data_IF_330384973627
#
_entry.id   IF_330384973627
#
_cell.length_a   1.000
_cell.length_b   1.000
_cell.length_c   1.000
_cell.angle_alpha   90.00
_cell.angle_beta   90.00
_cell.angle_gamma   90.00
#
_symmetry.space_group_name_H-M   'P 1'
#
loop_
_entity.id
_entity.type
_entity.pdbx_description
1 polymer ?
#
# COMPACT_ATOMS: atom_id res chain seq x y z
N UNK A 1 -12.59 -0.48 16.32
CA UNK A 1 -14.15 -0.96 16.46
C UNK A 1 -14.20 -2.56 16.16
N UNK A 2 -13.26 -2.83 14.93
CA UNK A 2 -13.52 -4.01 14.25
C UNK A 2 -12.72 -5.37 15.38
N UNK A 3 -11.50 -4.98 16.31
CA UNK A 3 -11.05 -6.10 16.91
C UNK A 3 -11.85 -5.75 17.91
N UNK A 4 -12.99 -4.63 18.64
CA UNK A 4 -13.92 -4.90 19.56
C UNK A 4 -14.91 -5.83 19.06
N UNK A 5 -15.70 -5.63 17.98
CA UNK A 5 -16.92 -6.51 17.10
C UNK A 5 -16.49 -7.74 17.15
N UNK A 6 -15.58 -7.62 16.59
CA UNK A 6 -15.36 -9.13 15.20
C UNK A 6 -14.17 -10.23 16.51
N UNK A 7 -13.38 -9.74 16.79
CA UNK A 7 -12.32 -10.18 17.51
C UNK A 7 -12.36 -10.53 19.19
N UNK A 8 -13.82 -9.62 19.49
CA UNK A 8 -13.91 -9.37 21.07
C UNK A 8 -13.01 -8.94 22.00
N UNK A 9 -11.88 -8.25 21.23
CA UNK A 9 -10.60 -7.83 21.73
C UNK A 9 -11.12 -6.69 22.64
N UNK A 10 -10.79 -6.84 24.38
CA UNK A 10 -10.89 -5.71 25.02
C UNK A 10 -10.54 -4.18 24.69
N UNK A 11 -11.35 -3.68 25.12
CA UNK A 11 -11.53 -1.78 24.39
C UNK A 11 -9.99 -1.80 24.93
N UNK A 12 -9.50 -1.85 26.07
CA UNK A 12 -7.94 -1.13 26.44
C UNK A 12 -7.25 -1.83 25.11
N UNK A 13 -7.22 -3.06 25.09
CA UNK A 13 -5.92 -3.62 24.28
C UNK A 13 -6.47 -3.51 23.05
N UNK A 14 -7.62 -3.19 22.32
CA UNK A 14 -7.64 -2.80 21.04
C UNK A 14 -7.29 -1.31 21.04
N UNK A 15 -7.29 -0.38 21.94
CA UNK A 15 -6.64 0.93 21.81
C UNK A 15 -4.97 0.79 21.85
N UNK A 16 -4.66 0.25 22.41
CA UNK A 16 -3.26 -0.30 22.42
C UNK A 16 -2.79 -0.20 21.73
N UNK A 17 -3.64 -1.68 20.75
CA UNK A 17 -2.83 -2.17 19.23
C UNK A 17 -3.02 -0.83 18.47
N UNK A 18 -3.73 -0.33 18.07
CA UNK A 18 -4.65 0.74 17.55
C UNK A 18 -3.40 1.88 17.32
N UNK A 19 -2.84 2.27 18.51
CA UNK A 19 -1.79 3.27 18.73
C UNK A 19 -0.51 2.80 18.01
N UNK A 20 -0.21 1.50 18.37
CA UNK A 20 0.68 0.66 17.95
C UNK A 20 1.36 0.70 16.45
N UNK A 21 -0.23 0.68 15.92
CA UNK A 21 0.15 0.51 14.22
C UNK A 21 0.04 2.23 13.70
N UNK A 22 -0.64 3.33 14.32
CA UNK A 22 -0.60 4.15 14.41
C UNK A 22 0.89 4.66 13.83
N UNK A 23 1.86 4.12 15.48
CA UNK A 23 3.07 4.88 16.12
C UNK A 23 3.84 3.95 14.41
N UNK A 24 3.75 3.03 14.39
CA UNK A 24 4.08 2.31 12.60
C UNK A 24 3.90 2.90 11.23
N UNK A 25 2.82 3.66 11.35
CA UNK A 25 2.43 4.39 10.29
C UNK A 25 2.97 6.03 10.36
N UNK A 26 3.94 6.49 11.36
CA UNK A 26 3.95 7.57 11.70
C UNK A 26 3.38 8.59 12.46
N UNK A 27 2.08 8.51 12.66
CA UNK A 27 1.08 9.75 12.58
C UNK A 27 0.64 9.15 14.08
N UNK A 28 1.05 8.98 15.13
CA UNK A 28 0.20 8.79 16.27
C UNK A 28 -0.31 10.10 16.98
N UNK A 29 0.30 11.31 16.46
CA UNK A 29 -0.68 12.47 17.02
C UNK A 29 -1.79 12.78 16.47
N UNK A 30 -2.10 11.93 15.68
CA UNK A 30 -3.43 12.19 14.94
C UNK A 30 -4.63 11.35 15.36
N UNK A 31 -4.41 10.32 16.54
CA UNK A 31 -5.23 9.29 17.31
C UNK A 31 -6.57 9.88 17.84
N UNK A 32 -6.59 11.05 18.23
CA UNK A 32 -7.76 11.90 18.40
C UNK A 32 -8.57 12.89 17.55
N UNK A 33 -8.17 13.01 16.57
CA UNK A 33 -8.37 13.62 15.24
C UNK A 33 -9.57 12.67 14.33
N UNK A 34 -10.94 12.98 14.01
CA UNK A 34 -11.91 12.70 13.05
C UNK A 34 -11.26 12.49 11.50
N UNK A 35 -11.53 11.99 10.71
CA UNK A 35 -10.96 11.76 8.97
C UNK A 35 -11.29 13.42 8.54
N UNK A 36 -11.97 13.92 8.26
CA UNK A 36 -12.45 15.22 8.13
C UNK A 36 -11.04 16.24 8.32
N UNK A 37 -10.49 16.02 9.34
CA UNK A 37 -9.66 17.09 9.90
C UNK A 37 -7.95 16.20 9.79
N UNK A 38 -7.98 15.57 8.82
CA UNK A 38 -6.68 15.23 8.27
C UNK A 38 -6.12 15.43 6.70
N UNK A 39 -4.77 15.29 6.40
CA UNK A 39 -4.57 15.23 4.95
C UNK A 39 -5.04 13.99 4.58
N UNK A 40 -4.79 13.79 3.32
CA UNK A 40 -4.92 12.79 2.45
C UNK A 40 -4.08 11.59 2.62
N UNK A 41 -3.01 12.00 2.62
CA UNK A 41 -1.93 11.16 3.15
C UNK A 41 -2.10 10.91 4.73
N UNK A 42 -2.65 11.59 5.78
CA UNK A 42 -2.72 11.07 6.36
C UNK A 42 -4.21 10.08 6.71
N UNK A 43 -5.16 10.20 6.11
CA UNK A 43 -6.07 9.21 6.16
C UNK A 43 -6.08 7.55 5.48
N UNK A 44 -5.10 7.88 4.34
CA UNK A 44 -4.68 6.35 4.03
C UNK A 44 -4.07 5.53 4.44
N UNK A 45 -2.80 6.62 5.16
CA UNK A 45 -1.91 5.76 6.78
C UNK A 45 -3.06 5.26 7.67
N UNK A 46 -3.92 5.96 7.93
CA UNK A 46 -4.77 5.47 9.11
C UNK A 46 -5.57 4.31 8.30
N UNK A 47 -6.17 4.28 7.37
CA UNK A 47 -6.79 3.09 6.40
C UNK A 47 -5.53 1.81 6.58
N UNK A 48 -4.15 2.31 6.03
CA UNK A 48 -3.14 1.43 6.17
C UNK A 48 -3.29 0.29 7.90
N UNK A 49 -3.23 1.41 8.84
CA UNK A 49 -3.39 0.82 10.62
C UNK A 49 -4.52 0.39 10.59
N UNK A 50 -5.70 0.46 10.06
CA UNK A 50 -6.63 0.01 10.69
C UNK A 50 -6.77 -1.73 10.16
N UNK A 51 -6.72 -1.48 8.30
CA UNK A 51 -6.06 -2.80 7.94
C UNK A 51 -4.61 -3.71 8.96
N UNK A 52 -3.79 -3.12 9.40
CA UNK A 52 -2.73 -4.05 10.04
C UNK A 52 -3.66 -4.62 11.68
N UNK A 53 -4.84 -3.29 12.12
CA UNK A 53 -5.20 -3.79 13.15
C UNK A 53 -5.52 -5.28 13.23
N UNK A 54 -6.32 -5.84 12.28
CA UNK A 54 -6.79 -7.44 11.64
C UNK A 54 -5.76 -8.34 11.94
N UNK A 55 -4.91 -8.03 11.81
CA UNK A 55 -3.06 -8.96 11.53
C UNK A 55 -3.71 -9.71 10.25
N UNK A 56 -3.80 -9.36 9.07
CA UNK A 56 -4.09 -9.69 8.08
C UNK A 56 -2.68 -10.33 7.48
N UNK A 57 -3.04 -11.66 6.62
CA UNK A 57 -1.99 -12.56 6.00
C UNK A 57 -1.36 -11.66 4.90
N UNK A 58 -2.39 -11.00 4.11
CA UNK A 58 -2.14 -10.47 3.01
C UNK A 58 -3.24 -9.20 2.89
N UNK A 59 -2.42 -7.84 2.44
CA UNK A 59 -3.58 -6.90 2.24
C UNK A 59 -3.40 -6.80 0.72
N UNK A 60 -3.99 -5.86 0.34
CA UNK A 60 -4.52 -5.78 -0.83
C UNK A 60 -4.72 -3.99 -1.07
N UNK A 61 -4.04 -3.71 -2.04
CA UNK A 61 -4.28 -2.17 -2.13
C UNK A 61 -4.59 -1.72 -3.81
N UNK A 62 -5.72 -1.21 -3.91
CA UNK A 62 -5.93 -0.56 -5.08
C UNK A 62 -5.68 0.92 -4.98
N UNK A 63 -4.91 1.28 -6.06
CA UNK A 63 -4.37 2.63 -6.30
C UNK A 63 -3.89 3.27 -5.02
N UNK A 64 -2.84 3.00 -4.06
CA UNK A 64 -3.77 4.25 -3.14
C UNK A 64 -3.22 5.28 -2.62
N UNK A 65 -2.68 5.60 -3.81
CA UNK A 65 -1.95 7.19 -3.98
C UNK A 65 -2.50 8.04 -4.81
N UNK A 66 -3.65 7.39 -5.76
CA UNK A 66 -3.84 8.26 -6.85
C UNK A 66 -4.61 9.37 -6.71
N UNK A 67 -5.57 9.36 -5.25
CA UNK A 67 -5.99 10.96 -5.20
C UNK A 67 -5.23 11.89 -4.15
N UNK A 68 -3.81 11.50 -4.24
CA UNK A 68 -2.97 12.15 -3.05
C UNK A 68 -1.89 13.24 -3.92
N UNK A 69 -2.07 14.46 -3.25
CA UNK A 69 -0.45 15.50 -3.89
C UNK A 69 0.57 14.49 -3.82
N UNK A 70 1.47 15.13 -4.79
CA UNK A 70 2.66 14.55 -4.44
C UNK A 70 3.91 14.31 -3.27
N UNK A 71 3.73 15.25 -2.54
CA UNK A 71 4.49 15.42 -0.87
C UNK A 71 3.85 14.40 -0.48
N UNK A 72 2.70 14.00 -0.70
CA UNK A 72 1.88 12.83 0.24
C UNK A 72 2.18 11.58 -0.16
N UNK A 73 1.96 11.25 -1.64
CA UNK A 73 2.68 10.44 -2.17
C UNK A 73 3.84 9.34 -1.54
N UNK A 74 4.71 9.98 -1.62
CA UNK A 74 6.48 9.53 -1.18
C UNK A 74 5.98 9.23 0.87
N UNK A 75 5.22 9.82 1.49
CA UNK A 75 4.90 9.36 3.56
C UNK A 75 3.74 8.19 2.96
N UNK A 76 3.17 7.80 1.89
CA UNK A 76 2.69 6.83 1.90
C UNK A 76 3.09 5.29 1.34
N UNK A 77 4.28 5.65 0.42
CA UNK A 77 5.14 5.21 -0.09
C UNK A 77 6.06 4.55 1.24
N UNK A 78 6.69 5.16 1.17
CA UNK A 78 7.81 4.79 2.86
C UNK A 78 6.72 3.97 3.64
N UNK A 79 5.96 4.32 4.45
CA UNK A 79 4.96 3.35 4.93
C UNK A 79 4.65 2.02 4.36
N UNK A 80 4.52 1.90 2.85
CA UNK A 80 4.23 0.78 1.94
C UNK A 80 5.77 0.00 1.87
N UNK A 81 6.56 0.67 1.92
CA UNK A 81 8.10 -0.14 1.65
C UNK A 81 8.30 -0.97 3.08
N UNK A 82 8.69 -0.06 4.39
CA UNK A 82 8.61 -0.80 5.63
C UNK A 82 7.36 -1.80 5.70
N UNK A 83 6.27 -1.74 5.15
CA UNK A 83 5.45 -3.02 5.64
C UNK A 83 6.14 -4.66 4.25
N UNK A 84 6.27 -4.12 3.01
CA UNK A 84 7.09 -5.13 2.43
C UNK A 84 8.22 -5.68 3.18
N UNK A 85 8.78 -5.02 3.42
CA UNK A 85 10.20 -5.09 4.45
C UNK A 85 10.15 -6.15 5.83
N UNK A 86 8.80 -5.90 6.53
CA UNK A 86 8.60 -6.66 6.91
C UNK A 86 7.73 -8.01 6.60
N UNK A 87 7.75 -8.29 5.79
CA UNK A 87 7.27 -9.90 5.63
C UNK A 87 5.76 -10.01 5.20
N UNK A 88 5.09 -8.61 4.98
CA UNK A 88 3.89 -8.89 4.96
C UNK A 88 3.98 -9.31 3.17
N UNK A 89 2.67 -10.07 2.80
CA UNK A 89 2.37 -10.45 1.34
C UNK A 89 1.40 -8.98 1.16
N UNK A 90 1.72 -8.42 0.21
CA UNK A 90 1.15 -7.57 -0.41
C UNK A 90 0.79 -7.66 -2.16
N UNK A 91 -0.64 -7.65 -2.41
CA UNK A 91 -1.04 -7.19 -3.44
C UNK A 91 -1.58 -5.89 -4.23
N UNK A 92 -0.87 -5.51 -5.02
CA UNK A 92 -0.74 -3.73 -4.69
C UNK A 92 -0.82 -3.32 -6.75
N UNK A 93 -2.18 -2.86 -7.26
CA UNK A 93 -2.62 -2.04 -8.18
C UNK A 93 -1.71 -0.81 -8.19
N UNK A 94 -0.86 -0.19 -8.86
CA UNK A 94 -0.10 1.26 -9.08
C UNK A 94 0.31 1.59 -10.07
N UNK A 95 0.86 2.74 -9.87
CA UNK A 95 1.21 3.38 -11.85
C UNK A 95 2.79 3.66 -10.89
N UNK A 96 2.96 3.50 -9.72
CA UNK A 96 4.02 4.32 -9.17
C UNK A 96 5.36 3.18 -9.38
N UNK A 97 5.87 3.43 -10.82
CA UNK A 97 7.14 2.83 -11.34
C UNK A 97 8.32 2.42 -10.18
N UNK A 98 8.49 3.48 -9.46
CA UNK A 98 9.50 3.89 -8.40
C UNK A 98 9.37 2.81 -7.11
N UNK A 99 8.02 2.53 -7.05
CA UNK A 99 7.35 1.72 -6.01
C UNK A 99 7.85 0.48 -6.28
N UNK A 100 7.01 -0.65 -7.23
CA UNK A 100 7.53 -1.62 -7.85
C UNK A 100 8.07 -2.13 -8.48
N UNK A 101 9.40 -1.44 -8.57
CA UNK A 101 11.10 -1.49 -8.64
C UNK A 101 11.51 -1.73 -7.69
N UNK A 102 11.29 -0.84 -6.67
CA UNK A 102 12.16 -1.03 -5.44
C UNK A 102 11.59 -2.69 -4.30
N UNK A 103 10.31 -2.71 -4.58
CA UNK A 103 9.88 -3.94 -3.35
C UNK A 103 9.36 -4.88 -4.13
N UNK A 104 8.62 -5.11 -4.59
CA UNK A 104 8.21 -5.99 -6.11
C UNK A 104 8.75 -7.34 -6.04
N UNK A 105 8.33 -8.30 -5.52
CA UNK A 105 8.58 -9.82 -6.08
C UNK A 105 8.20 -10.10 -7.42
N UNK A 106 7.28 -9.83 -7.66
CA UNK A 106 6.52 -10.42 -9.34
C UNK A 106 5.85 -8.60 -9.41
N UNK A 107 5.80 -8.39 -11.09
CA UNK A 107 5.31 -7.16 -11.31
C UNK A 107 4.31 -7.80 -12.81
N UNK A 108 3.52 -7.75 -12.65
CA UNK A 108 1.96 -8.08 -13.56
C UNK A 108 1.48 -6.98 -14.49
N UNK A 109 2.03 -7.47 -15.87
CA UNK A 109 0.85 -6.08 -16.32
C UNK A 109 -0.04 -6.73 -16.87
N UNK A 110 -1.36 -6.25 -16.76
CA UNK A 110 -2.76 -6.72 -17.09
C UNK A 110 -3.32 -5.29 -18.64
N UNK A 111 -4.20 -5.69 -19.65
CA UNK A 111 -4.56 -5.42 -20.40
C UNK A 111 -6.08 -6.00 -20.58
N UNK A 112 -6.99 -5.13 -21.31
CA UNK A 112 -8.12 -5.67 -21.92
C UNK A 112 -8.92 -6.97 -20.90
N UNK A 113 -8.50 -6.73 -19.37
CA UNK A 113 -8.85 -7.86 -18.92
C UNK A 113 -7.94 -9.54 -18.64
N UNK A 114 -6.99 -9.32 -19.69
CA UNK A 114 -5.63 -10.51 -19.61
C UNK A 114 -4.32 -9.82 -18.97
N UNK A 115 -4.07 -11.51 -18.32
CA UNK A 115 -2.46 -11.16 -17.90
C UNK A 115 -2.07 -11.03 -19.54
N UNK A 116 -0.69 -10.06 -19.64
CA UNK A 116 0.10 -9.70 -20.61
C UNK A 116 1.13 -10.13 -20.79
N UNK A 117 1.95 -9.68 -19.35
CA UNK A 117 3.11 -10.05 -18.77
C UNK A 117 3.26 -10.31 -17.47
N UNK A 118 4.14 -11.10 -16.63
CA UNK A 118 4.69 -11.19 -15.46
C UNK A 118 6.05 -11.76 -15.58
N UNK A 119 6.83 -10.36 -14.67
CA UNK A 119 8.60 -10.85 -14.67
C UNK A 119 8.65 -10.44 -13.27
N UNK A 120 10.08 -10.58 -12.76
CA UNK A 120 10.68 -10.12 -11.91
C UNK A 120 10.55 -8.60 -12.52
N UNK A 121 10.49 -7.36 -10.99
CA UNK A 121 10.53 -5.67 -11.58
C UNK A 121 12.03 -5.86 -12.50
N UNK A 122 13.22 -6.17 -12.46
CA UNK A 122 14.56 -5.99 -13.07
C UNK A 122 13.91 -5.83 -14.48
N UNK A 123 13.50 -7.39 -14.74
CA UNK A 123 13.29 -7.94 -16.26
C UNK A 123 11.92 -7.24 -16.69
N UNK A 124 10.80 -7.07 -16.18
CA UNK A 124 10.03 -6.22 -16.47
C UNK A 124 10.25 -4.80 -17.18
N UNK A 125 10.88 -4.23 -16.26
CA UNK A 125 11.48 -3.01 -16.80
C UNK A 125 12.50 -2.66 -17.76
N UNK A 126 13.54 -3.59 -17.55
CA UNK A 126 14.70 -3.50 -18.53
C UNK A 126 14.12 -4.49 -19.94
N UNK A 127 13.66 -5.13 -19.46
CA UNK A 127 13.88 -6.60 -21.03
C UNK A 127 12.54 -6.63 -20.94
N UNK A 128 11.34 -5.76 -21.26
CA UNK A 128 10.17 -6.37 -21.51
C UNK A 128 9.54 -7.11 -22.92
N UNK A 129 9.07 -8.60 -22.94
CA UNK A 129 8.95 -9.33 -23.67
C UNK A 129 7.44 -8.83 -24.60
N UNK A 130 6.65 -8.85 -24.32
CA UNK A 130 5.65 -8.60 -24.68
C UNK A 130 5.39 -7.09 -25.84
N UNK A 131 5.22 -6.70 -26.75
CA UNK A 131 5.10 -5.50 -27.56
C UNK A 131 4.22 -4.22 -26.94
N UNK A 132 3.44 -4.78 -26.29
CA UNK A 132 2.43 -4.36 -25.70
C UNK A 132 2.45 -3.88 -24.01
N UNK A 133 3.41 -4.59 -23.55
CA UNK A 133 4.31 -4.17 -22.58
C UNK A 133 5.24 -3.37 -22.69
N UNK A 134 6.14 -3.44 -24.26
CA UNK A 134 7.27 -2.04 -24.67
C UNK A 134 6.37 -0.82 -24.73
N UNK A 135 4.91 -1.37 -25.70
CA UNK A 135 4.66 0.21 -25.70
C UNK A 135 4.09 0.74 -24.68
N UNK A 136 3.66 0.55 -23.56
CA UNK A 136 2.95 0.79 -22.42
C UNK A 136 4.39 1.82 -21.14
N UNK A 137 5.63 1.15 -21.30
CA UNK A 137 6.35 1.40 -20.09
C UNK A 137 7.11 2.36 -21.35
N UNK A 138 7.09 2.31 -22.70
CA UNK A 138 7.41 3.80 -23.56
C UNK A 138 7.03 5.58 -23.00
N UNK A 139 5.36 4.88 -22.83
CA UNK A 139 4.74 6.28 -21.87
C UNK A 139 4.98 6.75 -21.05
N UNK A 140 5.00 6.18 -20.17
CA UNK A 140 5.39 6.07 -18.69
C UNK A 140 6.70 6.33 -17.83
N UNK A 141 7.90 5.91 -18.78
CA UNK A 141 8.95 5.97 -18.87
C UNK A 141 9.83 7.10 -19.22
#
# INVERSE_FOLDING_TARGET
LALIWVRKTPRAKAEKTAMEFLERVKIPEQAHKFPGQLSGGQQQRVAIARSLCMNPRIMLFDEPTSALDPEMIKEVLDVMIELAESGITMLVVTHEMGFATAVGDSVIFMDEGEIIEQNSPKEFFNNPKHDRTKLFLSQIL
#
